data_IF_845942207589
#
_entry.id   IF_845942207589
#
_cell.length_a   1.000
_cell.length_b   1.000
_cell.length_c   1.000
_cell.angle_alpha   90.00
_cell.angle_beta   90.00
_cell.angle_gamma   90.00
#
_symmetry.space_group_name_H-M   'P 1'
#
loop_
_entity.id
_entity.type
_entity.pdbx_description
1 polymer ?
#
# COMPACT_ATOMS: atom_id res chain seq x y z
N UNK A 1 4.22 -29.50 26.75
CA UNK A 1 4.69 -28.14 25.99
C UNK A 1 3.55 -27.13 25.52
N UNK A 2 3.68 -26.09 26.03
CA UNK A 2 2.82 -25.56 25.18
C UNK A 2 2.17 -25.01 23.99
N UNK A 3 1.31 -24.74 23.31
CA UNK A 3 1.28 -24.88 21.68
C UNK A 3 0.39 -23.77 21.45
N UNK A 4 1.12 -22.79 20.32
CA UNK A 4 0.38 -21.97 19.57
C UNK A 4 -1.26 -22.79 19.00
N UNK A 5 -2.04 -21.42 19.02
CA UNK A 5 -3.19 -22.09 18.38
C UNK A 5 -3.12 -21.92 16.66
N UNK A 6 -3.99 -23.49 16.43
CA UNK A 6 -3.33 -23.71 15.07
C UNK A 6 -3.40 -22.96 13.84
N UNK A 7 -4.53 -21.90 13.91
CA UNK A 7 -4.11 -21.10 12.68
C UNK A 7 -2.57 -20.40 12.95
N UNK A 8 -2.03 -20.19 14.13
CA UNK A 8 -0.75 -19.66 13.95
C UNK A 8 0.73 -20.22 13.67
N UNK A 9 0.53 -21.75 14.17
CA UNK A 9 1.09 -22.89 14.27
C UNK A 9 1.49 -23.17 12.57
N UNK A 10 0.88 -22.50 11.97
CA UNK A 10 0.50 -23.10 10.30
C UNK A 10 1.34 -21.88 9.61
N UNK A 11 1.66 -20.36 9.94
CA UNK A 11 2.04 -19.63 9.76
C UNK A 11 3.37 -19.42 9.31
N UNK A 12 3.62 -19.16 8.08
CA UNK A 12 4.90 -18.91 7.42
C UNK A 12 5.32 -17.40 8.11
N UNK A 13 7.00 -17.39 9.04
CA UNK A 13 6.95 -16.26 9.12
C UNK A 13 7.48 -14.84 8.01
N UNK A 14 6.28 -14.01 8.22
CA UNK A 14 6.82 -12.49 6.88
C UNK A 14 7.93 -11.82 7.62
N UNK A 15 8.88 -11.91 6.87
CA UNK A 15 10.30 -11.49 7.12
C UNK A 15 10.64 -10.09 5.81
N UNK A 16 10.31 -9.20 6.71
CA UNK A 16 10.78 -7.79 5.18
C UNK A 16 12.48 -7.98 5.54
N UNK A 17 13.26 -7.54 4.36
CA UNK A 17 14.36 -7.10 4.80
C UNK A 17 14.75 -5.69 5.21
N UNK A 18 14.19 -5.83 6.51
CA UNK A 18 14.20 -4.53 7.30
C UNK A 18 16.02 -3.92 7.70
N UNK A 19 17.11 -4.85 7.78
CA UNK A 19 18.64 -4.65 8.19
C UNK A 19 19.54 -3.78 7.20
N UNK A 20 20.36 -3.28 7.47
CA UNK A 20 21.30 -3.06 6.32
C UNK A 20 20.65 -2.01 5.74
N UNK A 21 19.76 -0.96 6.23
CA UNK A 21 19.17 -0.13 5.44
C UNK A 21 19.73 1.55 5.39
N UNK A 22 20.22 1.70 6.48
CA UNK A 22 21.08 2.84 7.07
C UNK A 22 22.31 2.96 6.09
N UNK A 23 22.13 4.54 5.36
CA UNK A 23 23.20 5.35 4.58
C UNK A 23 22.96 5.20 2.92
N UNK A 24 21.66 4.24 2.94
CA UNK A 24 21.14 3.98 1.08
C UNK A 24 20.32 4.57 0.48
N UNK A 25 19.95 4.82 -0.30
CA UNK A 25 19.08 5.23 -1.18
C UNK A 25 17.51 4.29 -1.40
N UNK A 26 16.76 4.61 -0.71
CA UNK A 26 15.61 3.57 0.25
C UNK A 26 14.55 3.72 -1.23
N UNK A 27 14.30 2.47 -1.91
CA UNK A 27 13.51 2.81 -3.25
C UNK A 27 12.74 1.37 -2.99
N UNK A 28 12.91 0.60 -1.66
CA UNK A 28 12.38 -0.79 -1.83
C UNK A 28 10.78 -0.39 -0.73
N UNK A 29 10.67 0.27 0.45
CA UNK A 29 9.31 -0.16 0.82
C UNK A 29 8.24 0.95 0.59
N UNK A 30 8.55 2.17 -0.56
CA UNK A 30 7.73 3.12 -1.15
C UNK A 30 7.60 4.40 0.16
N UNK A 31 8.22 4.17 0.72
CA UNK A 31 8.88 5.42 1.76
C UNK A 31 8.77 6.61 1.01
N UNK A 32 8.17 7.89 1.79
CA UNK A 32 9.02 9.45 1.06
C UNK A 32 10.43 9.58 1.55
N UNK A 33 11.02 9.60 -0.08
CA UNK A 33 12.21 9.41 -0.03
C UNK A 33 13.26 10.69 0.80
N UNK A 34 12.40 11.50 0.30
CA UNK A 34 13.19 13.29 1.15
C UNK A 34 12.29 13.49 2.57
N UNK A 35 11.68 12.53 3.12
CA UNK A 35 11.35 12.48 5.04
C UNK A 35 9.91 13.25 4.87
N UNK A 36 9.47 13.93 5.96
CA UNK A 36 8.43 14.53 6.25
C UNK A 36 8.91 16.19 6.05
N UNK A 37 7.24 16.96 6.78
CA UNK A 37 7.70 18.21 6.80
C UNK A 37 8.43 18.39 7.79
N UNK A 38 9.46 19.62 7.62
CA UNK A 38 10.96 20.20 9.04
C UNK A 38 9.65 20.61 10.01
N UNK A 39 8.31 20.86 9.62
CA UNK A 39 7.16 21.27 11.00
C UNK A 39 6.85 20.40 12.00
N UNK A 40 6.62 19.45 11.47
CA UNK A 40 6.58 17.76 11.78
C UNK A 40 8.32 17.63 12.85
N UNK A 41 8.84 17.59 12.26
CA UNK A 41 10.15 17.35 13.28
C UNK A 41 10.77 18.36 14.22
N UNK A 42 10.40 19.91 14.17
CA UNK A 42 10.35 20.96 14.84
C UNK A 42 9.26 20.78 15.96
N UNK A 43 7.91 20.19 15.78
CA UNK A 43 6.61 19.94 16.80
C UNK A 43 7.30 18.53 17.13
N UNK A 44 7.66 17.54 17.27
CA UNK A 44 8.33 16.39 17.87
C UNK A 44 9.20 16.93 18.93
N UNK A 45 10.28 17.51 18.19
CA UNK A 45 11.27 17.76 19.35
C UNK A 45 10.77 18.45 20.43
N UNK A 46 9.76 19.88 19.84
CA UNK A 46 9.00 19.94 21.43
C UNK A 46 8.58 19.23 22.39
N UNK A 47 7.92 18.26 21.75
CA UNK A 47 6.48 17.66 22.52
C UNK A 47 7.84 16.48 22.89
N UNK A 48 9.00 16.10 22.94
CA UNK A 48 9.66 14.99 24.01
C UNK A 48 9.97 15.89 25.30
N UNK A 49 9.11 15.49 26.39
CA UNK A 49 8.91 15.86 27.49
C UNK A 49 8.95 14.67 28.35
N UNK A 50 9.96 14.45 29.71
CA UNK A 50 9.11 13.46 30.86
C UNK A 50 7.80 13.29 30.65
N UNK A 51 6.94 14.12 31.36
CA UNK A 51 5.23 14.58 31.21
C UNK A 51 4.91 13.99 29.99
N UNK A 52 5.00 13.97 28.94
CA UNK A 52 4.20 13.74 27.96
C UNK A 52 4.45 12.30 27.77
N UNK A 53 5.89 11.65 27.99
CA UNK A 53 6.32 10.07 27.68
C UNK A 53 5.47 9.54 28.54
N UNK A 54 5.52 9.79 29.77
CA UNK A 54 4.32 8.90 30.87
C UNK A 54 3.24 8.97 31.06
N UNK A 55 2.73 9.98 30.19
CA UNK A 55 1.43 9.92 30.28
C UNK A 55 0.19 9.61 28.57
N UNK A 56 -0.44 8.90 29.27
CA UNK A 56 -1.38 7.90 27.91
C UNK A 56 -2.36 9.25 27.15
N UNK A 57 -1.90 9.43 26.16
CA UNK A 57 -2.48 10.31 25.08
C UNK A 57 -3.90 10.37 24.85
N UNK A 58 -4.54 11.44 24.44
CA UNK A 58 -6.01 12.21 24.52
C UNK A 58 -6.24 12.06 23.08
N UNK A 59 -7.56 10.88 22.59
CA UNK A 59 -7.48 10.57 21.54
C UNK A 59 -8.85 11.63 20.53
N UNK A 60 -9.37 12.51 21.87
CA UNK A 60 -10.60 12.83 20.90
C UNK A 60 -10.38 14.24 20.12
N UNK A 61 -9.39 14.96 20.71
CA UNK A 61 -9.12 16.36 20.13
C UNK A 61 -8.71 16.02 18.57
N UNK A 62 -7.12 15.17 18.53
CA UNK A 62 -6.93 14.51 17.11
C UNK A 62 -8.26 14.06 16.17
N UNK A 63 -9.18 13.53 16.93
CA UNK A 63 -9.90 12.58 16.26
C UNK A 63 -10.52 13.53 15.38
N UNK A 64 -11.23 14.41 15.87
CA UNK A 64 -11.81 15.45 15.64
C UNK A 64 -11.20 16.27 14.52
N UNK A 65 -9.89 16.84 14.68
CA UNK A 65 -9.08 17.72 13.57
C UNK A 65 -8.40 16.26 12.18
N UNK A 66 -8.00 15.31 12.50
CA UNK A 66 -8.08 14.52 11.33
C UNK A 66 -9.35 14.13 10.73
N UNK A 67 -10.56 13.68 11.25
CA UNK A 67 -11.86 13.83 10.54
C UNK A 67 -12.05 15.07 9.79
N UNK A 68 -11.46 16.06 10.38
CA UNK A 68 -12.43 17.63 9.18
C UNK A 68 -11.14 17.33 8.21
N UNK A 69 -10.03 16.93 8.28
CA UNK A 69 -8.85 16.99 7.27
C UNK A 69 -9.83 15.85 5.96
N UNK A 70 -9.93 15.33 6.33
CA UNK A 70 -10.49 14.25 5.62
C UNK A 70 -11.85 14.38 5.15
N UNK A 71 -12.89 15.11 5.83
CA UNK A 71 -13.88 15.62 5.58
C UNK A 71 -15.21 14.27 6.18
N UNK A 72 -14.58 13.51 6.93
CA UNK A 72 -15.94 12.83 7.35
C UNK A 72 -16.28 13.38 9.18
N UNK A 73 -17.32 13.15 9.39
CA UNK A 73 -17.68 13.17 10.96
C UNK A 73 -16.57 11.95 11.88
N UNK A 74 -16.26 12.78 13.56
CA UNK A 74 -15.45 11.69 14.19
C UNK A 74 -15.85 10.70 14.56
N UNK A 75 -16.90 10.59 14.51
CA UNK A 75 -17.32 9.00 14.69
C UNK A 75 -17.15 8.17 13.70
N UNK A 76 -16.90 8.65 12.07
CA UNK A 76 -16.44 8.17 10.99
C UNK A 76 -15.17 7.50 11.30
N UNK A 77 -14.30 7.95 11.75
CA UNK A 77 -12.81 8.12 11.90
C UNK A 77 -12.71 7.28 12.96
N UNK A 78 -11.57 5.40 12.49
CA UNK A 78 -11.01 4.83 13.90
C UNK A 78 -9.25 5.07 13.26
N UNK A 79 -8.68 5.44 14.83
CA UNK A 79 -7.61 5.89 14.32
C UNK A 79 -6.55 4.54 14.77
N UNK A 80 -5.20 4.14 14.01
CA UNK A 80 -4.61 3.03 14.00
C UNK A 80 -3.19 3.26 14.41
N UNK A 81 -2.75 2.31 14.40
CA UNK A 81 -0.95 2.15 14.56
C UNK A 81 -0.46 1.53 12.96
N UNK A 82 -0.80 2.74 12.03
CA UNK A 82 -1.06 2.29 11.17
C UNK A 82 -2.00 1.61 10.11
N UNK A 83 -1.78 1.26 8.95
CA UNK A 83 -2.92 0.55 8.10
C UNK A 83 -2.62 -0.93 8.60
N UNK A 84 -1.27 -1.46 8.49
CA UNK A 84 -1.22 -2.72 8.74
C UNK A 84 -1.81 -2.93 10.41
N UNK A 85 -2.26 -2.25 11.12
CA UNK A 85 -3.05 -2.56 12.34
C UNK A 85 -4.62 -2.13 11.86
N UNK A 86 -4.88 -1.33 11.54
CA UNK A 86 -6.18 -1.04 10.59
C UNK A 86 -6.96 -2.57 9.84
N UNK A 87 -5.81 -3.30 9.35
CA UNK A 87 -6.28 -4.48 8.90
C UNK A 87 -6.46 -5.38 10.14
N UNK A 88 -5.47 -5.67 11.13
CA UNK A 88 -5.47 -6.77 12.00
C UNK A 88 -7.08 -5.84 12.64
N UNK A 89 -7.27 -4.94 12.93
CA UNK A 89 -8.65 -4.61 13.59
C UNK A 89 -9.70 -4.67 13.22
N UNK A 90 -9.65 -4.59 11.37
CA UNK A 90 -10.57 -5.54 10.97
C UNK A 90 -10.45 -6.52 10.64
N UNK A 91 -10.02 -7.59 11.08
CA UNK A 91 -10.05 -9.36 11.16
C UNK A 91 -10.24 -9.28 12.56
N UNK A 92 -10.12 -8.67 13.48
CA UNK A 92 -10.62 -8.81 14.83
C UNK A 92 -12.04 -8.45 14.76
N UNK A 93 -12.78 -7.77 14.38
CA UNK A 93 -13.87 -7.43 14.68
C UNK A 93 -15.08 -7.86 13.39
N UNK A 94 -14.53 -8.51 12.28
CA UNK A 94 -15.35 -9.60 11.70
C UNK A 94 -15.28 -10.82 10.91
N UNK A 95 -13.90 -10.97 11.61
CA UNK A 95 -13.12 -12.36 11.08
C UNK A 95 -13.79 -13.87 11.83
N UNK A 96 -14.61 -14.34 11.53
CA UNK A 96 -14.46 -15.84 12.27
C UNK A 96 -13.68 -16.90 11.84
N UNK A 97 -12.88 -18.00 12.12
CA UNK A 97 -12.22 -19.20 12.07
C UNK A 97 -13.16 -19.72 10.76
N UNK A 98 -12.75 -19.82 9.95
CA UNK A 98 -13.05 -20.50 8.27
C UNK A 98 -13.57 -19.97 7.64
N UNK A 99 -13.99 -17.97 7.93
CA UNK A 99 -14.60 -17.11 6.98
C UNK A 99 -12.95 -16.79 5.74
N UNK A 100 -13.78 -16.77 4.93
CA UNK A 100 -13.36 -16.68 2.72
C UNK A 100 -12.96 -15.20 3.02
N UNK A 101 -11.73 -14.69 3.13
CA UNK A 101 -11.15 -13.57 2.38
C UNK A 101 -11.15 -13.97 0.63
N UNK A 102 -11.68 -12.81 -0.10
CA UNK A 102 -11.46 -12.38 -1.30
C UNK A 102 -10.22 -11.45 -1.91
N UNK A 103 -9.71 -12.41 -2.30
CA UNK A 103 -8.60 -10.86 -2.63
C UNK A 103 -7.81 -10.96 -3.68
N UNK A 104 -7.52 -9.79 -4.46
CA UNK A 104 -6.66 -9.91 -5.96
C UNK A 104 -5.53 -10.16 -5.70
N UNK A 105 -4.82 -11.11 -6.63
CA UNK A 105 -3.36 -11.48 -6.64
C UNK A 105 -2.51 -11.34 -8.00
N UNK A 106 -1.19 -10.66 -7.67
CA UNK A 106 -0.65 -10.31 -6.73
C UNK A 106 -1.00 -9.08 -5.93
N UNK A 107 -1.05 -8.99 -4.15
CA UNK A 107 -1.16 -7.65 -3.75
C UNK A 107 -0.35 -7.68 -2.45
N UNK A 108 -0.79 -6.74 -1.28
CA UNK A 108 -0.24 -6.47 -0.37
C UNK A 108 -0.29 -7.64 0.81
N UNK A 109 0.71 -8.41 1.17
CA UNK A 109 0.96 -9.93 1.88
C UNK A 109 0.22 -9.76 3.23
N UNK A 110 -0.12 -8.63 3.78
CA UNK A 110 -0.56 -8.15 5.54
C UNK A 110 -2.15 -8.62 5.44
N UNK A 111 -2.65 -8.55 4.10
CA UNK A 111 -4.38 -8.86 4.25
C UNK A 111 -4.51 -9.90 4.80
N UNK A 112 -3.29 -11.18 3.69
CA UNK A 112 -3.48 -12.74 3.99
C UNK A 112 -3.10 -13.26 5.67
N UNK A 113 -1.82 -12.11 5.77
CA UNK A 113 -1.38 -12.50 6.94
C UNK A 113 -2.14 -12.11 8.72
N UNK A 114 -2.95 -11.49 8.62
CA UNK A 114 -4.04 -10.89 9.79
C UNK A 114 -5.25 -12.09 9.41
N UNK A 115 -5.71 -12.13 8.03
CA UNK A 115 -6.65 -13.31 8.34
C UNK A 115 -6.49 -14.59 8.32
N UNK A 116 -5.14 -14.91 7.58
CA UNK A 116 -4.88 -16.36 8.65
C UNK A 116 -4.61 -16.82 10.01
N UNK A 117 -3.95 -15.80 10.62
CA UNK A 117 -3.81 -15.82 11.77
C UNK A 117 -5.49 -15.55 12.74
N UNK A 118 -6.47 -14.75 12.19
CA UNK A 118 -7.65 -14.92 12.34
C UNK A 118 -8.08 -16.20 12.21
N UNK A 119 -7.67 -17.34 11.75
CA UNK A 119 -8.49 -18.36 11.12
C UNK A 119 -8.95 -18.49 10.32
N UNK A 120 -8.87 -17.82 9.49
CA UNK A 120 -9.70 -17.47 8.00
C UNK A 120 -8.78 -17.85 7.08
N UNK A 121 -9.89 -18.62 5.67
CA UNK A 121 -9.40 -19.44 4.74
C UNK A 121 -9.17 -17.94 3.46
N UNK A 122 -8.71 -18.69 2.19
CA UNK A 122 -8.69 -17.38 1.15
C UNK A 122 -8.79 -18.00 0.04
N UNK A 123 -9.87 -16.98 -0.42
CA UNK A 123 -10.06 -16.79 -2.28
C UNK A 123 -9.06 -16.24 -3.14
N UNK A 124 -8.55 -16.45 -4.29
CA UNK A 124 -8.16 -15.42 -4.97
C UNK A 124 -8.02 -15.38 -6.13
N UNK A 125 -8.33 -14.30 -6.26
CA UNK A 125 -8.49 -13.45 -7.55
C UNK A 125 -7.45 -13.40 -8.76
N UNK A 126 -6.85 -13.71 -9.95
CA UNK A 126 -5.37 -13.21 -10.40
C UNK A 126 -5.89 -12.31 -11.35
N UNK A 127 -4.57 -11.33 -10.92
CA UNK A 127 -4.61 -10.16 -12.12
C UNK A 127 -4.57 -10.76 -13.55
N UNK A 128 -5.44 -10.35 -14.98
CA UNK A 128 -4.80 -10.52 -16.11
C UNK A 128 -3.66 -10.62 -16.83
N UNK A 129 -3.33 -10.89 -17.75
CA UNK A 129 -1.73 -10.44 -18.32
C UNK A 129 -1.40 -8.72 -18.27
N UNK A 130 -2.53 -8.47 -18.24
CA UNK A 130 -2.07 -6.61 -18.47
C UNK A 130 -2.25 -6.01 -16.75
N UNK A 131 -2.58 -7.27 -15.69
CA UNK A 131 -2.63 -6.38 -14.25
C UNK A 131 -4.02 -6.08 -14.54
N UNK A 132 -4.81 -6.07 -14.76
CA UNK A 132 -6.31 -5.62 -14.56
C UNK A 132 -6.87 -6.53 -13.99
N UNK A 133 -8.16 -5.98 -13.17
CA UNK A 133 -8.89 -7.13 -12.14
C UNK A 133 -9.61 -7.42 -13.21
N UNK A 134 -10.27 -9.02 -13.18
CA UNK A 134 -11.10 -9.57 -13.85
C UNK A 134 -12.43 -9.27 -12.81
N UNK A 135 -12.70 -8.81 -12.98
CA UNK A 135 -14.02 -8.29 -12.21
C UNK A 135 -15.35 -9.34 -12.38
N UNK A 136 -15.65 -9.64 -13.41
CA UNK A 136 -16.22 -11.48 -13.92
C UNK A 136 -15.82 -12.09 -13.20
N UNK A 137 -14.98 -12.31 -12.93
CA UNK A 137 -14.50 -13.47 -11.95
C UNK A 137 -14.57 -13.43 -10.54
N UNK A 138 -14.31 -11.65 -10.26
CA UNK A 138 -14.50 -11.81 -8.56
C UNK A 138 -16.01 -11.64 -8.07
N UNK A 139 -17.13 -11.27 -9.28
CA UNK A 139 -18.33 -11.57 -9.20
C UNK A 139 -18.65 -12.93 -9.03
N UNK A 140 -18.16 -13.94 -9.50
CA UNK A 140 -19.01 -15.39 -9.73
C UNK A 140 -18.61 -16.03 -8.19
N UNK A 141 -16.79 -15.65 -7.55
CA UNK A 141 -16.61 -15.51 -6.78
C UNK A 141 -17.53 -15.01 -5.30
N UNK A 142 -17.89 -14.15 -5.11
CA UNK A 142 -18.87 -13.12 -4.54
C UNK A 142 -20.68 -13.87 -4.46
N UNK A 143 -20.47 -14.79 -5.33
CA UNK A 143 -21.60 -15.83 -5.07
C UNK A 143 -21.56 -16.78 -4.08
N UNK A 144 -20.14 -17.07 -3.10
CA UNK A 144 -19.76 -17.68 -2.44
C UNK A 144 -19.92 -16.92 -1.23
N UNK A 145 -20.02 -17.43 0.32
CA UNK A 145 -20.14 -17.02 1.51
C UNK A 145 -18.71 -16.09 1.76
N UNK A 146 -18.07 -15.02 0.59
CA UNK A 146 -17.03 -14.05 1.16
C UNK A 146 -17.37 -13.16 2.27
N UNK A 147 -16.46 -13.16 3.51
CA UNK A 147 -16.73 -12.57 4.55
C UNK A 147 -16.32 -11.30 4.26
N UNK A 148 -15.17 -11.05 3.73
CA UNK A 148 -14.48 -9.41 2.98
C UNK A 148 -13.91 -9.67 1.78
N UNK A 149 -13.40 -8.29 1.55
CA UNK A 149 -12.98 -8.55 0.23
C UNK A 149 -11.68 -7.10 0.47
N UNK A 150 -10.62 -7.04 0.34
CA UNK A 150 -9.08 -6.82 0.78
C UNK A 150 -8.83 -6.00 -0.85
N UNK A 151 -9.10 -4.80 -0.76
CA UNK A 151 -8.67 -4.34 -2.20
C UNK A 151 -7.84 -2.75 -2.40
N UNK A 152 -6.44 -3.55 -2.25
CA UNK A 152 -5.25 -2.19 -1.98
C UNK A 152 -5.46 -1.00 -3.96
N UNK A 153 -5.84 0.27 -3.56
CA UNK A 153 -6.43 1.19 -4.57
C UNK A 153 -5.34 2.62 -4.37
N UNK A 154 -4.47 2.63 -4.83
CA UNK A 154 -3.69 2.14 -6.02
C UNK A 154 -3.51 0.64 -5.78
N UNK A 155 -3.04 -0.81 -6.25
CA UNK A 155 -2.56 -1.88 -5.31
C UNK A 155 -1.31 -2.16 -5.83
N UNK A 156 -0.59 -2.62 -4.71
CA UNK A 156 1.28 -2.79 -4.46
C UNK A 156 1.11 -4.71 -4.76
N UNK A 157 2.29 -4.66 -5.82
CA UNK A 157 2.87 -4.28 -6.38
C UNK A 157 2.84 -3.43 -7.54
N UNK A 158 1.66 -3.82 -8.53
CA UNK A 158 1.47 -3.68 -9.44
C UNK A 158 1.44 -1.74 -9.64
N UNK A 159 0.59 -0.92 -8.63
CA UNK A 159 0.23 0.00 -8.85
C UNK A 159 -0.85 0.88 -10.08
N UNK A 160 -1.26 -0.62 -10.35
CA UNK A 160 -2.73 -0.18 -11.22
C UNK A 160 -4.29 0.38 -10.10
N UNK A 161 -4.97 0.79 -10.49
CA UNK A 161 -6.55 1.25 -9.75
C UNK A 161 -7.46 0.16 -10.67
N UNK A 162 -8.52 -0.05 -9.79
CA UNK A 162 -9.55 -0.39 -10.10
C UNK A 162 -10.54 0.60 -10.45
N UNK A 163 -11.37 1.07 -11.44
CA UNK A 163 -12.40 1.80 -11.52
C UNK A 163 -13.17 2.01 -10.34
N UNK A 164 -13.92 3.35 -10.11
CA UNK A 164 -14.95 3.60 -9.42
C UNK A 164 -16.19 2.59 -10.09
N UNK A 165 -16.32 2.39 -11.35
CA UNK A 165 -17.51 1.96 -11.97
C UNK A 165 -17.62 0.55 -11.31
N UNK A 166 -16.31 -0.40 -11.64
CA UNK A 166 -15.86 -1.79 -11.25
C UNK A 166 -16.24 -1.85 -9.37
N UNK A 167 -15.54 -0.93 -8.61
CA UNK A 167 -15.57 -0.96 -7.48
C UNK A 167 -17.44 -0.95 -7.02
N UNK A 168 -17.84 -0.33 -7.31
CA UNK A 168 -19.34 0.19 -7.54
C UNK A 168 -20.34 -1.04 -7.55
N UNK A 169 -19.91 -1.93 -8.61
CA UNK A 169 -20.07 -3.13 -8.77
C UNK A 169 -20.11 -4.18 -8.07
N UNK A 170 -19.27 -4.34 -7.82
CA UNK A 170 -18.58 -5.81 -6.76
C UNK A 170 -19.27 -5.13 -5.39
N UNK A 171 -19.43 -3.78 -4.83
CA UNK A 171 -20.21 -3.32 -4.03
C UNK A 171 -21.91 -3.37 -3.48
N UNK A 172 -22.42 -3.31 -5.26
CA UNK A 172 -23.85 -3.69 -5.06
C UNK A 172 -24.16 -4.69 -5.40
N UNK A 173 -23.39 -6.08 -6.00
CA UNK A 173 -23.27 -7.05 -6.50
C UNK A 173 -23.51 -8.09 -4.83
N UNK A 174 -22.34 -7.93 -3.77
CA UNK A 174 -22.44 -8.53 -2.27
C UNK A 174 -22.89 -7.58 -1.29
N UNK A 175 -23.92 -7.15 -0.81
CA UNK A 175 -23.95 -5.77 0.29
C UNK A 175 -23.68 -6.57 1.87
N UNK A 176 -23.52 -8.01 1.95
CA UNK A 176 -23.35 -8.72 2.86
C UNK A 176 -21.77 -8.66 2.89
N UNK A 177 -21.08 -8.69 2.37
CA UNK A 177 -19.61 -8.44 2.37
C UNK A 177 -19.16 -7.17 2.56
N UNK A 178 -18.12 -7.51 3.61
CA UNK A 178 -17.16 -6.35 4.00
C UNK A 178 -16.19 -5.80 2.85
N UNK A 179 -16.34 -4.99 2.44
CA UNK A 179 -15.35 -4.11 1.37
C UNK A 179 -14.23 -3.26 2.04
N UNK A 180 -13.04 -3.54 2.04
CA UNK A 180 -11.54 -2.85 2.63
C UNK A 180 -11.07 -2.45 1.23
N UNK A 181 -11.35 -1.18 0.61
CA UNK A 181 -10.28 -0.04 -0.07
C UNK A 181 -9.58 0.66 0.31
N UNK A 182 -7.92 -0.03 0.39
CA UNK A 182 -6.76 0.27 1.04
C UNK A 182 -6.45 1.62 -0.15
N UNK A 183 -6.58 2.66 0.49
CA UNK A 183 -6.42 4.33 -0.32
C UNK A 183 -4.37 4.56 -0.10
N UNK A 184 -4.07 3.66 0.56
CA UNK A 184 -2.32 4.17 0.94
C UNK A 184 -1.48 4.95 0.13
N UNK A 185 -2.02 4.99 -1.53
CA UNK A 185 -1.38 5.00 -2.35
C UNK A 185 -2.14 6.82 -2.98
N UNK A 186 -3.18 7.08 -1.98
CA UNK A 186 -4.16 7.92 -3.07
C UNK A 186 -3.56 9.41 -2.93
N UNK A 187 -2.45 9.78 -2.38
CA UNK A 187 -2.04 10.92 -2.66
C UNK A 187 -1.19 11.16 -3.96
N UNK A 188 -0.97 10.37 -4.71
CA UNK A 188 -0.61 9.67 -5.87
C UNK A 188 -1.07 9.49 -6.66
N UNK A 189 -2.62 8.76 -6.72
CA UNK A 189 -3.68 8.60 -7.85
C UNK A 189 -4.57 10.20 -7.83
N UNK A 190 -4.92 10.23 -6.71
CA UNK A 190 -5.71 11.12 -6.29
C UNK A 190 -7.43 10.25 -6.65
N UNK A 191 -7.37 9.19 -6.80
CA UNK A 191 -8.38 8.48 -6.71
C UNK A 191 -8.95 8.14 -5.18
N UNK A 192 -10.39 7.86 -4.94
CA UNK A 192 -10.46 7.82 -3.95
C UNK A 192 -12.02 7.24 -3.88
N UNK A 193 -12.99 6.03 -3.20
CA UNK A 193 -14.00 5.88 -2.56
C UNK A 193 -15.00 6.38 -1.51
N UNK A 194 -13.74 7.52 -0.38
CA UNK A 194 -14.26 7.70 0.61
C UNK A 194 -15.64 8.56 0.56
N UNK A 195 -16.12 9.22 -0.43
CA UNK A 195 -17.45 9.75 -0.30
C UNK A 195 -18.59 8.71 -0.03
N UNK A 196 -18.32 7.60 -0.33
CA UNK A 196 -18.96 6.49 -0.77
C UNK A 196 -19.56 5.35 0.59
N UNK A 197 -18.78 5.82 2.01
CA UNK A 197 -18.58 4.93 3.20
C UNK A 197 -20.43 5.32 3.91
N UNK A 198 -20.50 6.50 3.09
CA UNK A 198 -21.91 6.84 3.79
C UNK A 198 -23.17 6.14 2.75
N UNK A 199 -23.15 5.68 1.90
CA UNK A 199 -24.01 4.79 0.59
C UNK A 199 -24.01 3.60 1.00
N UNK A 200 -23.07 2.76 1.07
CA UNK A 200 -22.57 1.50 1.20
C UNK A 200 -21.98 1.23 2.26
N UNK A 201 -23.17 0.66 3.33
CA UNK A 201 -22.50 0.40 4.80
C UNK A 201 -21.52 -0.50 4.74
N UNK A 202 -21.31 -1.73 3.80
CA UNK A 202 -19.97 -2.67 3.86
C UNK A 202 -18.99 -2.05 3.03
N UNK A 203 -18.72 -0.58 3.01
CA UNK A 203 -17.11 -0.54 2.28
C UNK A 203 -16.72 0.35 4.17
N UNK A 204 -15.41 -0.10 4.12
CA UNK A 204 -14.17 0.44 4.82
C UNK A 204 -13.04 0.73 3.49
N UNK A 205 -12.63 2.16 3.92
CA UNK A 205 -11.25 2.82 3.33
C UNK A 205 -10.56 3.16 4.56
N UNK A 206 -8.97 2.57 4.25
CA UNK A 206 -7.96 2.98 4.88
C UNK A 206 -6.90 3.86 4.36
N UNK A 207 -6.44 4.49 5.09
CA UNK A 207 -5.20 5.96 4.90
C UNK A 207 -4.41 5.67 6.09
N UNK A 208 -2.99 5.85 5.31
CA UNK A 208 -1.60 6.23 5.98
C UNK A 208 -1.26 7.12 5.65
N UNK A 209 -0.27 7.54 7.10
CA UNK A 209 0.65 9.21 6.59
C UNK A 209 2.02 8.23 6.35
N UNK A 210 2.24 6.60 6.15
CA UNK A 210 3.41 6.18 6.03
C UNK A 210 4.32 7.01 4.92
N UNK A 211 3.13 7.27 3.50
CA UNK A 211 3.78 7.09 2.11
C UNK A 211 3.60 8.58 1.75
N UNK A 212 3.10 9.51 1.67
CA UNK A 212 3.23 10.54 1.18
C UNK A 212 3.42 11.84 2.17
N UNK A 213 2.71 11.72 3.87
CA UNK A 213 3.36 12.35 4.66
C UNK A 213 4.75 12.26 4.99
N UNK A 214 5.54 10.66 4.37
CA UNK A 214 6.80 10.48 5.45
C UNK A 214 6.95 10.17 6.75
N UNK A 215 5.74 9.61 7.65
CA UNK A 215 5.72 9.32 9.06
C UNK A 215 5.64 7.85 8.99
N UNK A 216 6.54 7.39 7.88
CA UNK A 216 6.64 5.18 8.01
C UNK A 216 6.70 5.33 9.48
N UNK A 217 7.43 5.68 10.51
CA UNK A 217 8.38 5.48 11.78
C UNK A 217 7.25 5.68 12.70
N UNK A 218 6.44 7.02 12.72
CA UNK A 218 5.01 7.14 13.63
C UNK A 218 4.17 6.09 13.64
N UNK A 219 4.24 4.99 12.83
CA UNK A 219 2.77 4.32 12.59
C UNK A 219 1.53 5.18 12.79
N UNK A 220 1.51 5.93 11.80
CA UNK A 220 -0.23 6.55 11.83
C UNK A 220 -1.23 6.23 10.91
N UNK A 221 -1.91 5.76 11.37
CA UNK A 221 -2.98 5.55 10.27
C UNK A 221 -4.73 5.47 10.57
N UNK A 222 -5.85 5.35 9.45
CA UNK A 222 -7.06 5.60 9.94
C UNK A 222 -7.71 4.39 9.01
N UNK A 223 -8.99 4.40 9.70
CA UNK A 223 -10.19 3.53 9.11
C UNK A 223 -10.75 4.32 9.49
N UNK A 224 -11.57 4.79 8.00
CA UNK A 224 -13.00 5.69 7.61
C UNK A 224 -13.92 4.99 6.93
N UNK A 225 -15.22 4.73 7.66
CA UNK A 225 -16.37 3.97 7.10
C UNK A 225 -17.33 4.89 7.92
N UNK A 226 -18.53 4.43 7.55
CA UNK A 226 -19.74 4.64 8.44
C UNK A 226 -19.64 4.57 9.88
N UNK A 227 -20.54 5.22 10.57
CA UNK A 227 -20.63 5.39 12.03
C UNK A 227 -20.56 3.86 12.70
N UNK A 228 -21.49 3.60 12.49
CA UNK A 228 -21.73 2.17 13.15
C UNK A 228 -20.98 0.90 12.93
N UNK A 229 -20.79 0.74 11.42
CA UNK A 229 -19.18 -0.09 11.48
C UNK A 229 -18.45 0.95 11.86
N UNK A 230 -17.90 1.52 11.98
CA UNK A 230 -16.63 2.13 13.15
C UNK A 230 -16.86 2.19 14.72
N UNK A 231 -17.60 2.03 15.12
CA UNK A 231 -18.60 1.91 16.58
C UNK A 231 -17.70 0.39 17.05
N UNK A 232 -18.38 -0.57 15.25
CA UNK A 232 -18.33 -2.07 16.05
C UNK A 232 -16.31 -2.36 15.74
N UNK A 233 -15.75 -1.99 15.26
CA UNK A 233 -14.29 -1.34 15.07
C UNK A 233 -13.87 -1.36 16.41
N UNK A 234 -14.14 -0.26 16.88
CA UNK A 234 -13.74 0.43 18.14
C UNK A 234 -13.67 -0.49 19.63
N UNK A 235 -14.82 -1.61 19.40
CA UNK A 235 -14.78 -2.40 20.50
C UNK A 235 -14.15 -3.76 20.45
N UNK A 236 -13.39 -3.76 19.32
CA UNK A 236 -12.37 -4.87 19.32
C UNK A 236 -10.90 -4.42 19.16
N UNK A 237 -10.47 -3.63 19.58
CA UNK A 237 -9.44 -2.30 19.26
C UNK A 237 -8.65 -2.17 20.34
N UNK A 238 -7.57 -2.42 20.36
CA UNK A 238 -6.43 -1.75 21.86
C UNK A 238 -7.34 -0.70 21.63
N UNK A 239 -7.45 -0.18 23.67
CA UNK A 239 -7.90 0.89 23.76
C UNK A 239 -6.96 2.20 23.60
N UNK A 240 -5.39 2.04 23.54
CA UNK A 240 -4.43 3.05 23.34
C UNK A 240 -4.07 2.86 21.81
N UNK A 241 -4.33 2.92 20.84
CA UNK A 241 -4.15 2.04 19.70
C UNK A 241 -2.59 3.36 18.89
N UNK A 242 -2.66 4.54 19.05
CA UNK A 242 -1.68 5.28 18.48
C UNK A 242 -0.87 5.58 20.22
N UNK A 243 0.13 5.90 19.57
CA UNK A 243 1.22 6.58 20.54
C UNK A 243 1.09 8.55 20.11
N UNK A 244 1.36 8.72 21.35
CA UNK A 244 1.39 10.38 21.55
C UNK A 244 2.10 11.01 20.38
N UNK A 245 3.49 10.65 20.17
CA UNK A 245 4.38 11.37 19.11
C UNK A 245 3.60 11.52 17.27
N UNK A 246 3.12 10.13 17.10
CA UNK A 246 1.87 9.85 16.08
C UNK A 246 1.18 11.12 15.87
N UNK A 247 0.28 11.09 17.11
CA UNK A 247 -0.76 12.22 17.03
C UNK A 247 -0.31 13.60 16.92
N UNK A 248 0.93 14.06 17.44
CA UNK A 248 1.54 15.02 17.23
C UNK A 248 2.17 15.05 15.70
N UNK A 249 2.91 14.69 15.41
CA UNK A 249 3.47 14.16 14.04
C UNK A 249 2.18 14.25 13.18
N UNK A 250 0.96 13.46 13.24
CA UNK A 250 0.31 13.63 12.52
C UNK A 250 -0.94 14.84 12.28
N UNK A 251 -1.10 15.61 13.43
CA UNK A 251 -2.07 16.75 13.49
C UNK A 251 -0.95 18.36 12.90
N UNK A 252 0.49 18.30 12.73
CA UNK A 252 1.40 19.24 12.40
C UNK A 252 1.33 18.49 10.74
N UNK A 253 1.07 17.44 10.58
CA UNK A 253 1.39 17.28 8.68
C UNK A 253 0.20 17.47 8.16
N UNK A 254 -1.04 17.38 8.64
CA UNK A 254 -2.54 17.73 7.96
C UNK A 254 -2.30 19.11 8.25
N UNK A 255 -1.26 19.76 8.89
CA UNK A 255 -1.56 21.66 8.67
C UNK A 255 -1.00 21.90 7.86
N UNK A 256 0.68 20.96 7.30
CA UNK A 256 0.92 21.41 6.40
C UNK A 256 1.54 20.26 5.51
N UNK A 257 0.18 20.19 4.92
CA UNK A 257 -0.64 19.05 3.81
C UNK A 257 0.12 19.23 2.41
N UNK A 258 0.51 20.82 2.26
CA UNK A 258 1.26 21.67 1.31
C UNK A 258 2.31 20.82 0.78
N UNK A 259 3.10 20.26 1.71
CA UNK A 259 4.31 19.43 1.19
C UNK A 259 4.43 18.29 1.28
N UNK A 260 3.24 17.00 1.65
CA UNK A 260 2.71 16.03 1.12
C UNK A 260 2.43 16.48 -0.32
N UNK A 261 1.43 17.04 -0.85
CA UNK A 261 1.09 18.02 -2.24
C UNK A 261 2.21 17.68 -3.13
N UNK A 262 3.16 18.67 -3.00
CA UNK A 262 4.69 18.98 -3.59
C UNK A 262 5.07 17.73 -4.11
N UNK A 263 4.95 17.04 -2.40
CA UNK A 263 6.10 15.37 -2.99
C UNK A 263 5.86 14.62 -3.70
N UNK A 264 4.20 14.65 -3.87
CA UNK A 264 3.26 13.54 -4.46
C UNK A 264 3.43 13.87 -5.99
N UNK A 265 3.57 15.56 -5.85
CA UNK A 265 3.61 16.07 -7.60
C UNK A 265 4.80 15.82 -8.62
N UNK A 266 5.98 15.90 -7.45
CA UNK A 266 7.40 15.67 -8.16
C UNK A 266 7.63 14.10 -8.55
N UNK A 267 6.70 13.52 -7.11
CA UNK A 267 7.10 11.71 -7.46
C UNK A 267 6.23 11.19 -9.00
N UNK A 268 4.97 12.27 -8.81
CA UNK A 268 3.94 11.96 -10.25
C UNK A 268 4.61 11.80 -11.54
N UNK A 269 5.70 13.56 -11.43
CA UNK A 269 6.87 13.90 -12.78
C UNK A 269 7.56 12.91 -12.53
N UNK A 270 8.50 12.53 -11.83
CA UNK A 270 9.69 11.57 -11.63
C UNK A 270 9.02 10.06 -11.97
N UNK A 271 7.81 9.72 -11.94
CA UNK A 271 7.71 8.60 -12.45
C UNK A 271 7.13 8.46 -13.86
N UNK A 272 6.14 9.54 -14.59
CA UNK A 272 6.58 9.78 -15.87
C UNK A 272 8.28 9.91 -16.72
N UNK A 273 8.80 10.58 -16.10
CA UNK A 273 10.30 10.73 -16.64
C UNK A 273 10.90 8.77 -16.47
N UNK A 274 10.47 8.46 -15.74
CA UNK A 274 11.03 6.62 -15.38
C UNK A 274 10.29 6.01 -16.63
N UNK A 275 9.39 6.10 -16.67
CA UNK A 275 8.49 5.23 -17.98
C UNK A 275 9.02 5.69 -18.80
N UNK A 276 8.83 6.85 -19.44
CA UNK A 276 9.15 7.38 -20.70
C UNK A 276 10.66 6.43 -21.10
N UNK A 277 11.97 6.54 -20.21
CA UNK A 277 13.04 6.12 -20.17
C UNK A 277 13.05 4.54 -20.47
N UNK A 278 12.13 4.13 -19.63
CA UNK A 278 11.62 2.11 -19.89
C UNK A 278 11.40 2.08 -21.20
N UNK A 279 10.32 2.98 -21.35
CA UNK A 279 10.01 2.88 -22.99
C UNK A 279 10.92 2.76 -23.97
N UNK A 280 12.10 4.00 -23.90
CA UNK A 280 13.37 4.35 -24.78
C UNK A 280 14.39 3.17 -25.13
N UNK A 281 13.87 2.21 -23.92
CA UNK A 281 14.82 1.58 -23.28
C UNK A 281 14.57 0.04 -23.81
N UNK A 282 13.06 -0.22 -24.51
CA UNK A 282 12.34 -1.09 -24.91
C UNK A 282 12.49 -2.28 -23.87
N UNK A 283 12.26 -1.47 -22.40
CA UNK A 283 12.18 -2.28 -20.64
C UNK A 283 10.72 -2.69 -20.02
N UNK A 284 9.53 -3.37 -20.21
CA UNK A 284 8.41 -3.40 -19.74
C UNK A 284 8.26 -3.26 -18.66
N UNK A 285 7.11 -2.70 -18.39
CA UNK A 285 6.74 -1.89 -16.94
C UNK A 285 5.30 -2.22 -16.90
N UNK A 286 4.60 -1.94 -15.39
CA UNK A 286 3.14 -2.05 -15.05
C UNK A 286 3.07 -0.59 -15.01
N UNK A 287 1.95 0.18 -15.84
CA UNK A 287 1.44 1.53 -15.44
C UNK A 287 1.05 1.65 -14.27
N UNK A 288 1.88 2.36 -13.34
CA UNK A 288 1.48 2.84 -11.82
C UNK A 288 0.79 4.26 -11.54
N UNK A 289 -0.14 4.50 -10.85
CA UNK A 289 -0.69 5.25 -10.19
C UNK A 289 -0.43 5.25 -8.69
N UNK A 290 0.57 4.55 -7.95
CA UNK A 290 1.41 4.88 -7.13
C UNK A 290 2.31 5.81 -6.81
N UNK A 291 3.23 5.55 -5.91
CA UNK A 291 4.75 6.18 -5.78
C UNK A 291 6.07 4.72 -6.08
N UNK A 292 5.66 4.00 -7.20
CA UNK A 292 6.39 3.25 -7.38
C UNK A 292 6.11 2.53 -8.77
N UNK A 293 7.08 1.92 -9.52
CA UNK A 293 6.60 0.81 -10.97
C UNK A 293 7.04 -0.19 -10.36
N UNK A 294 6.36 -1.48 -11.22
CA UNK A 294 7.13 -2.65 -11.09
C UNK A 294 7.91 -2.71 -12.69
N UNK A 295 8.57 -3.20 -12.29
CA UNK A 295 9.43 -3.45 -13.76
C UNK A 295 10.13 -4.86 -14.18
N UNK A 296 9.76 -5.29 -15.21
CA UNK A 296 10.10 -6.73 -15.95
C UNK A 296 11.54 -5.88 -16.16
N UNK A 297 12.60 -7.15 -16.07
CA UNK A 297 13.86 -6.40 -15.89
C UNK A 297 14.51 -8.63 -16.42
N UNK A 298 13.04 -9.28 -16.61
CA UNK A 298 14.25 -10.55 -17.19
C UNK A 298 14.65 -11.43 -15.89
N UNK A 299 15.13 -12.70 -16.24
CA UNK A 299 15.82 -13.90 -15.33
C UNK A 299 16.66 -13.18 -14.12
N UNK A 300 17.59 -12.15 -14.89
CA UNK A 300 18.60 -11.72 -14.20
C UNK A 300 17.92 -10.90 -12.99
N UNK A 301 16.75 -10.41 -12.89
CA UNK A 301 16.45 -9.52 -11.57
C UNK A 301 16.76 -9.34 -10.32
N UNK A 302 16.96 -10.83 -9.92
CA UNK A 302 17.58 -10.92 -8.95
C UNK A 302 19.37 -10.52 -8.65
N UNK A 303 19.97 -10.32 -9.70
CA UNK A 303 21.26 -10.06 -9.40
C UNK A 303 21.34 -8.27 -10.17
N UNK A 304 20.51 -8.18 -10.53
CA UNK A 304 20.24 -7.10 -10.54
C UNK A 304 20.15 -6.04 -9.48
N UNK A 305 19.21 -6.29 -8.34
CA UNK A 305 18.76 -6.13 -7.23
C UNK A 305 19.94 -6.04 -6.60
N UNK A 306 21.13 -7.35 -6.72
CA UNK A 306 21.98 -7.51 -5.56
C UNK A 306 23.16 -6.30 -5.92
N UNK A 307 23.68 -5.94 -7.19
CA UNK A 307 24.09 -4.99 -7.81
C UNK A 307 23.63 -3.47 -7.70
N UNK A 308 22.73 -3.37 -7.60
CA UNK A 308 22.12 -2.09 -6.77
C UNK A 308 22.20 -1.65 -5.59
N UNK A 309 21.91 -2.74 -5.01
CA UNK A 309 22.27 -2.87 -3.52
C UNK A 309 24.14 -2.59 -2.94
N UNK A 310 24.66 -3.46 -3.52
CA UNK A 310 26.10 -2.65 -3.81
C UNK A 310 26.51 -1.46 -4.28
N UNK A 311 25.65 -1.21 -4.55
CA UNK A 311 26.17 0.26 -4.84
C UNK A 311 25.00 1.71 -4.42
N UNK A 312 24.87 1.20 -2.96
CA UNK A 312 23.71 1.73 -2.50
C UNK A 312 22.46 2.06 -2.47
N UNK A 313 21.75 1.28 -2.96
CA UNK A 313 20.47 1.67 -3.84
C UNK A 313 19.63 -0.10 -3.98
N UNK A 314 18.84 0.59 -2.95
CA UNK A 314 17.35 -0.78 -2.24
C UNK A 314 16.24 -0.85 -3.30
N UNK A 315 15.96 -2.07 -3.92
CA UNK A 315 14.84 -1.90 -4.87
C UNK A 315 13.90 -3.43 -4.21
N UNK A 316 12.64 -3.41 -4.48
CA UNK A 316 12.06 -4.15 -3.93
C UNK A 316 11.70 -5.77 -5.32
N UNK A 317 12.58 -7.04 -4.61
CA UNK A 317 12.75 -7.85 -5.38
C UNK A 317 11.37 -8.67 -5.47
N UNK A 318 10.36 -9.30 -6.12
CA UNK A 318 9.38 -9.60 -6.19
C UNK A 318 9.66 -11.44 -7.09
N UNK A 319 10.44 -11.40 -7.11
CA UNK A 319 10.92 -13.29 -7.70
C UNK A 319 10.75 -14.68 -6.63
N UNK A 320 9.86 -13.90 -5.56
CA UNK A 320 9.27 -15.09 -4.53
C UNK A 320 7.95 -15.91 -4.89
N UNK A 321 7.47 -14.66 -5.34
CA UNK A 321 5.98 -14.77 -6.51
C UNK A 321 6.43 -15.35 -7.65
N UNK A 322 5.81 -16.56 -8.12
CA UNK A 322 5.92 -17.33 -8.98
C UNK A 322 5.71 -16.41 -10.07
N UNK A 323 4.27 -15.58 -10.25
CA UNK A 323 3.89 -14.90 -10.85
C UNK A 323 4.68 -13.58 -11.64
N UNK A 324 5.30 -13.24 -10.73
CA UNK A 324 6.33 -11.93 -10.85
C UNK A 324 7.60 -12.75 -10.94
N UNK A 325 7.79 -13.28 -11.43
CA UNK A 325 9.42 -13.79 -11.94
C UNK A 325 9.94 -12.86 -12.69
N UNK A 326 11.44 -12.28 -12.48
CA UNK A 326 11.48 -11.35 -13.29
C UNK A 326 11.30 -9.91 -13.30
N UNK A 327 11.02 -9.71 -12.20
CA UNK A 327 10.53 -8.45 -11.71
C UNK A 327 11.00 -7.75 -10.27
N UNK A 328 11.49 -6.46 -10.57
CA UNK A 328 11.70 -5.61 -9.70
C UNK A 328 10.55 -4.71 -9.41
N UNK A 329 10.22 -3.68 -8.22
CA UNK A 329 9.57 -3.25 -7.78
C UNK A 329 10.49 -1.49 -7.70
N UNK A 330 10.21 -0.45 -7.98
CA UNK A 330 11.58 0.39 -7.98
C UNK A 330 10.50 1.85 -7.21
N UNK A 331 10.46 2.11 -5.92
CA UNK A 331 9.93 3.39 -5.56
C UNK A 331 10.32 4.32 -6.32
N UNK A 332 9.13 5.61 -6.70
CA UNK A 332 10.10 7.10 -6.94
C UNK A 332 10.87 7.79 -5.69
N UNK A 333 11.85 8.01 -6.36
CA UNK A 333 12.30 9.49 -5.56
C UNK A 333 12.12 10.75 -6.14
N UNK A 334 12.89 11.59 -5.14
CA UNK A 334 13.13 12.86 -6.12
C UNK A 334 13.88 13.06 -7.45
N UNK A 335 13.91 13.56 -8.42
CA UNK A 335 14.58 13.96 -9.39
C UNK A 335 15.84 13.59 -9.64
N UNK A 336 16.50 13.63 -8.43
CA UNK A 336 18.10 13.75 -8.32
C UNK A 336 18.33 12.08 -8.30
N UNK A 337 17.58 11.49 -7.51
CA UNK A 337 17.44 9.81 -6.68
C UNK A 337 17.24 9.39 -8.11
N UNK A 338 16.16 9.49 -8.86
CA UNK A 338 15.49 8.76 -10.21
C UNK A 338 16.54 8.82 -11.38
N UNK A 339 17.28 10.08 -11.37
CA UNK A 339 18.32 10.02 -12.50
C UNK A 339 19.25 9.33 -12.13
N UNK A 340 19.61 9.46 -10.36
CA UNK A 340 20.86 7.81 -10.26
C UNK A 340 20.10 6.50 -10.73
N UNK A 341 19.05 5.98 -10.17
CA UNK A 341 18.40 4.74 -10.66
C UNK A 341 18.70 4.99 -11.96
N UNK A 342 18.16 5.82 -12.74
CA UNK A 342 18.29 5.39 -14.35
C UNK A 342 19.61 5.06 -15.14
N UNK A 343 20.65 6.03 -14.33
CA UNK A 343 22.43 5.38 -14.81
C UNK A 343 22.63 4.34 -14.28
N UNK A 344 22.12 4.05 -13.09
CA UNK A 344 22.92 2.77 -12.54
C UNK A 344 22.03 1.71 -13.62
N UNK A 345 20.74 1.43 -14.00
CA UNK A 345 20.39 0.58 -14.58
C UNK A 345 21.30 0.58 -16.05
N UNK A 346 21.15 1.84 -16.60
CA UNK A 346 21.99 1.64 -17.95
C UNK A 346 22.95 1.31 -17.81
N UNK A 347 23.67 0.81 -16.52
CA UNK A 347 25.14 0.03 -16.76
C UNK A 347 25.25 -0.93 -16.28
N UNK A 348 23.73 -1.50 -16.41
CA UNK A 348 23.64 -2.89 -16.17
C UNK A 348 22.56 -3.56 -17.64
N UNK A 349 22.64 -3.05 -18.88
CA UNK A 349 22.10 -2.88 -19.57
C UNK A 349 22.24 -4.49 -20.37
N UNK A 350 23.61 -5.43 -20.05
CA UNK A 350 24.09 -6.49 -20.88
C UNK A 350 23.24 -7.62 -20.05
N UNK A 351 22.31 -7.05 -18.79
CA UNK A 351 21.73 -8.17 -17.62
C UNK A 351 20.23 -7.88 -18.37
N UNK A 352 19.70 -6.82 -18.75
CA UNK A 352 18.20 -6.86 -19.34
C UNK A 352 18.44 -7.07 -20.65
N UNK A 353 18.90 -6.88 -21.62
CA UNK A 353 19.13 -7.54 -22.86
C UNK A 353 19.47 -8.85 -23.16
N UNK A 354 19.37 -9.47 -22.02
CA UNK A 354 19.86 -11.20 -22.63
C UNK A 354 18.60 -11.59 -23.65
N UNK A 355 18.76 -11.69 -25.05
CA UNK A 355 18.15 -12.02 -26.33
C UNK A 355 17.32 -13.70 -26.14
N UNK A 356 17.94 -13.89 -25.27
CA UNK A 356 16.56 -15.69 -24.58
C UNK A 356 15.52 -15.21 -23.84
N UNK A 357 15.60 -13.54 -23.20
CA UNK A 357 14.21 -13.65 -22.57
C UNK A 357 13.20 -12.58 -23.06
N UNK A 358 13.88 -11.74 -24.59
CA UNK A 358 12.99 -11.13 -25.08
C UNK A 358 11.88 -11.92 -26.31
N UNK A 359 12.08 -13.48 -26.22
CA UNK A 359 10.79 -14.21 -26.94
C UNK A 359 9.99 -14.54 -26.19
N UNK A 360 10.02 -14.21 -24.78
CA UNK A 360 8.96 -14.10 -23.58
C UNK A 360 8.44 -12.79 -23.33
N UNK A 361 8.71 -11.69 -24.23
CA UNK A 361 8.58 -10.31 -23.64
C UNK A 361 7.24 -9.43 -24.53
N UNK A 362 7.32 -10.46 -26.50
CA UNK A 362 5.87 -10.14 -27.23
C UNK A 362 4.30 -10.19 -26.61
N UNK A 363 4.46 -11.55 -25.69
CA UNK A 363 2.70 -11.42 -24.56
C UNK A 363 2.38 -9.81 -24.39
N UNK A 364 3.91 -8.61 -23.41
CA UNK A 364 4.09 -7.84 -22.68
C UNK A 364 3.90 -6.97 -23.75
N UNK A 365 4.52 -6.78 -24.71
CA UNK A 365 4.69 -5.75 -25.96
C UNK A 365 4.13 -4.37 -26.44
N UNK A 366 2.49 -4.23 -25.75
CA UNK A 366 1.93 -3.72 -25.95
C UNK A 366 1.04 -2.81 -25.00
N UNK A 367 2.18 -2.31 -24.04
CA UNK A 367 2.13 -1.12 -23.08
C UNK A 367 2.53 0.17 -23.92
N UNK A 368 1.42 0.69 -24.97
CA UNK A 368 1.34 1.81 -24.93
C UNK A 368 0.81 2.62 -24.31
N UNK A 369 1.20 3.82 -23.54
CA UNK A 369 0.38 4.94 -22.72
C UNK A 369 -0.83 5.35 -22.92
N UNK A 370 -1.28 5.39 -24.60
CA UNK A 370 -2.01 5.63 -25.23
C UNK A 370 -3.36 4.73 -25.08
N UNK A 371 -3.56 3.65 -25.08
CA UNK A 371 -4.71 3.33 -24.49
C UNK A 371 -5.51 2.90 -23.10
N UNK A 372 -5.09 3.74 -21.61
CA UNK A 372 -5.52 3.35 -20.73
C UNK A 372 -6.63 4.62 -20.28
N UNK A 373 -6.95 5.86 -21.29
CA UNK A 373 -7.51 7.14 -21.33
C UNK A 373 -8.93 6.76 -21.94
N UNK A 374 -9.36 5.70 -22.43
CA UNK A 374 -10.73 5.52 -23.56
C UNK A 374 -11.80 4.79 -22.25
#
# INVERSE_FOLDING_TARGET
>A
MVRPRKSVARLHKYRPPLEGRGGKMRLDFNENTIGCAPEVVRALRRALSADRLSCYPEYEAARKRLAKFFGVRPEELVLTNGTDDAINVICQAFVEPGDLLLVPAPTFPVYQFFHEVAGGAMERVYYDENFRLPVRDVLKILKQRIRWVALANPNNPTGTIISKRDLRIMLEAAPNTVFVVDEAYYEFSGETVLPWIRKYPNLIVTRTFSKAFGLAALRLGCILTNAKVADDLRRGQNPFPVNSLALVGGLVAIQHAGFARRYAAEVCANRATLCRWLEDQEIPYVPSQANFVLTRLGPHAPAIARRLRARGILVRDWNYDPRLRGFLRFTIGSTAQTRRLMRELRQMRDLIEDRASRKDWSKFATFSATGWFA
#
